data_IF_332634219958
#
_entry.id   IF_332634219958
#
_cell.length_a   1.000
_cell.length_b   1.000
_cell.length_c   1.000
_cell.angle_alpha   90.00
_cell.angle_beta   90.00
_cell.angle_gamma   90.00
#
_symmetry.space_group_name_H-M   'P 1'
#
loop_
_entity.id
_entity.type
_entity.pdbx_description
1 polymer ?
#
# COMPACT_ATOMS: atom_id res chain seq x y z
N UNK A 1 -15.20 -25.22 -41.39
CA UNK A 1 -15.26 -24.00 -40.46
C UNK A 1 -13.75 -23.22 -39.72
N UNK A 2 -13.46 -22.33 -40.07
CA UNK A 2 -12.02 -22.32 -39.37
C UNK A 2 -12.59 -21.60 -37.76
N UNK A 3 -12.58 -21.61 -36.52
CA UNK A 3 -12.55 -21.77 -35.22
C UNK A 3 -12.89 -19.99 -35.25
N UNK A 4 -14.32 -20.01 -34.77
CA UNK A 4 -14.27 -18.57 -34.23
C UNK A 4 -13.22 -18.04 -32.97
N UNK A 5 -12.24 -17.11 -33.37
CA UNK A 5 -11.99 -16.37 -32.13
C UNK A 5 -12.22 -16.36 -31.25
N UNK A 6 -11.97 -16.90 -29.99
CA UNK A 6 -12.74 -16.68 -28.89
C UNK A 6 -12.05 -15.45 -27.99
N UNK A 7 -12.80 -14.91 -27.42
CA UNK A 7 -12.29 -13.46 -26.77
C UNK A 7 -11.84 -14.22 -25.67
N UNK A 8 -10.97 -13.27 -24.72
CA UNK A 8 -10.02 -13.60 -24.00
C UNK A 8 -11.25 -13.33 -22.59
N UNK A 9 -11.42 -14.12 -22.19
CA UNK A 9 -12.33 -14.38 -20.58
C UNK A 9 -11.74 -13.58 -19.62
N UNK A 10 -12.68 -12.57 -18.86
CA UNK A 10 -12.71 -11.99 -17.13
C UNK A 10 -12.37 -12.53 -16.27
N UNK A 11 -11.62 -13.37 -15.99
CA UNK A 11 -11.67 -14.56 -14.78
C UNK A 11 -11.21 -14.05 -13.58
N UNK A 12 -10.73 -13.03 -13.71
CA UNK A 12 -9.77 -12.31 -12.71
C UNK A 12 -9.32 -10.92 -12.99
N UNK A 13 -9.95 -9.93 -12.08
CA UNK A 13 -9.37 -8.41 -12.37
C UNK A 13 -8.43 -8.25 -11.00
N UNK A 14 -7.25 -7.36 -11.04
CA UNK A 14 -6.54 -6.90 -10.28
C UNK A 14 -6.97 -5.11 -9.94
N UNK A 15 -6.85 -4.96 -8.32
CA UNK A 15 -7.36 -3.84 -8.01
C UNK A 15 -6.21 -3.10 -7.10
N UNK A 16 -6.31 -1.53 -7.29
CA UNK A 16 -5.17 -0.99 -6.31
C UNK A 16 -6.23 0.03 -5.59
N UNK A 17 -5.49 1.29 -4.91
CA UNK A 17 -6.00 2.34 -4.40
C UNK A 17 -6.00 3.42 -5.76
N UNK A 18 -5.74 3.39 -6.87
CA UNK A 18 -6.06 3.63 -8.18
C UNK A 18 -7.57 3.51 -8.76
N UNK A 19 -8.24 2.27 -8.40
CA UNK A 19 -9.45 1.91 -8.26
C UNK A 19 -10.20 2.71 -7.42
N UNK A 20 -9.83 2.99 -5.71
CA UNK A 20 -10.37 3.50 -4.66
C UNK A 20 -10.88 2.00 -4.11
N UNK A 21 -11.87 2.60 -3.14
CA UNK A 21 -12.73 1.89 -2.53
C UNK A 21 -13.63 0.81 -3.25
N UNK A 22 -13.55 -0.13 -3.43
CA UNK A 22 -14.39 -1.54 -4.28
C UNK A 22 -15.73 -1.50 -3.04
N UNK A 23 -17.05 -1.79 -3.15
CA UNK A 23 -17.70 -1.98 -2.84
C UNK A 23 -18.11 -3.39 -3.12
N UNK A 24 -18.88 -4.22 -2.21
CA UNK A 24 -19.98 -5.47 -2.28
C UNK A 24 -20.25 -5.47 -3.64
N UNK A 25 -21.48 -4.26 -3.97
CA UNK A 25 -22.01 -4.45 -5.25
C UNK A 25 -21.24 -4.62 -6.55
N UNK A 26 -19.94 -3.37 -6.51
CA UNK A 26 -19.12 -3.57 -7.58
C UNK A 26 -18.69 -5.07 -8.11
N UNK A 27 -18.10 -5.84 -6.92
CA UNK A 27 -17.61 -7.50 -7.03
C UNK A 27 -18.80 -8.14 -7.09
N UNK A 28 -19.85 -8.17 -7.00
CA UNK A 28 -21.06 -8.86 -7.61
C UNK A 28 -21.60 -8.62 -8.94
N UNK A 29 -21.67 -7.57 -9.22
CA UNK A 29 -21.77 -7.27 -10.87
C UNK A 29 -20.36 -7.49 -11.38
N UNK A 30 -19.33 -7.44 -11.60
CA UNK A 30 -18.05 -8.26 -11.99
C UNK A 30 -18.69 -9.42 -11.47
N UNK A 31 -18.61 -10.30 -10.63
CA UNK A 31 -18.93 -11.83 -10.43
C UNK A 31 -20.08 -12.07 -11.83
N UNK A 32 -21.52 -11.19 -11.44
CA UNK A 32 -22.58 -12.12 -12.26
C UNK A 32 -22.60 -11.82 -13.57
N UNK A 33 -22.35 -10.52 -14.16
CA UNK A 33 -22.35 -10.08 -15.30
C UNK A 33 -21.49 -10.09 -16.07
N UNK A 34 -20.11 -10.46 -15.92
CA UNK A 34 -18.76 -10.40 -16.85
C UNK A 34 -17.82 -12.02 -16.31
N UNK A 35 -18.37 -12.78 -15.33
CA UNK A 35 -18.16 -14.03 -14.81
C UNK A 35 -16.25 -13.97 -14.04
N UNK A 36 -16.27 -12.64 -13.72
CA UNK A 36 -15.16 -13.09 -12.47
C UNK A 36 -15.34 -13.95 -11.67
N UNK A 37 -14.05 -14.47 -11.50
CA UNK A 37 -14.24 -15.34 -10.40
C UNK A 37 -13.44 -15.16 -8.64
N UNK A 38 -12.14 -13.91 -9.67
CA UNK A 38 -11.02 -13.82 -8.39
C UNK A 38 -10.48 -12.57 -8.64
N UNK A 39 -10.09 -12.08 -7.40
CA UNK A 39 -9.49 -10.44 -7.34
C UNK A 39 -8.37 -10.74 -7.02
N UNK A 40 -7.25 -9.84 -7.30
CA UNK A 40 -5.86 -9.55 -7.29
C UNK A 40 -6.03 -8.18 -6.65
N UNK A 41 -5.64 -8.02 -5.05
CA UNK A 41 -5.62 -6.42 -4.63
C UNK A 41 -4.06 -6.20 -4.09
N UNK A 42 -3.71 -4.93 -4.54
CA UNK A 42 -2.53 -4.72 -4.04
C UNK A 42 -2.62 -4.55 -2.31
N UNK A 43 -1.44 -5.27 -2.08
CA UNK A 43 -1.40 -4.93 -0.53
C UNK A 43 -0.38 -4.11 0.25
N UNK A 44 0.94 -4.36 -0.67
CA UNK A 44 2.06 -2.93 -0.52
C UNK A 44 2.89 -2.90 -1.75
N UNK A 45 4.16 -2.33 -1.34
CA UNK A 45 5.12 -1.68 -1.98
C UNK A 45 5.99 -1.75 -1.74
N UNK A 46 7.44 -1.99 -1.87
CA UNK A 46 8.89 -2.01 -1.03
C UNK A 46 9.07 -2.50 0.58
N UNK A 47 9.54 -1.66 1.40
CA UNK A 47 9.12 -1.20 2.89
C UNK A 47 8.50 -0.68 3.28
N UNK A 48 7.44 0.22 2.81
CA UNK A 48 7.04 1.04 3.03
C UNK A 48 6.18 2.07 2.44
N UNK A 49 5.11 1.39 1.66
CA UNK A 49 4.25 1.59 0.95
C UNK A 49 3.18 0.51 1.34
N UNK A 50 2.11 0.90 2.18
CA UNK A 50 0.74 -0.08 2.33
C UNK A 50 -0.06 0.26 1.76
N UNK A 51 -0.83 -0.27 0.79
CA UNK A 51 -2.32 -0.24 0.31
C UNK A 51 -3.26 -0.33 0.95
N UNK A 52 -3.97 1.44 0.77
CA UNK A 52 -5.28 1.70 2.46
C UNK A 52 -6.29 1.68 1.82
N UNK A 53 -6.31 0.73 0.65
CA UNK A 53 -7.56 -0.25 0.00
C UNK A 53 -7.70 -1.61 0.36
N UNK A 54 -6.60 -2.15 0.73
CA UNK A 54 -6.10 -3.50 0.49
C UNK A 54 -7.13 -4.25 1.76
N UNK A 55 -7.91 -3.73 2.68
CA UNK A 55 -8.33 -4.31 3.94
C UNK A 55 -9.99 -4.21 3.17
N UNK A 56 -10.21 -3.53 3.06
CA UNK A 56 -11.57 -2.77 2.26
C UNK A 56 -11.69 -4.48 1.39
N UNK A 57 -11.01 -3.67 0.33
CA UNK A 57 -11.40 -4.63 -1.01
C UNK A 57 -11.09 -6.23 -0.75
N UNK A 58 -9.83 -6.50 -0.24
CA UNK A 58 -10.53 -7.95 0.57
C UNK A 58 -11.64 -8.31 1.21
N UNK A 59 -12.08 -7.58 2.46
CA UNK A 59 -13.33 -7.66 2.72
C UNK A 59 -14.31 -7.68 1.90
N UNK A 60 -14.60 -6.78 0.85
CA UNK A 60 -15.89 -6.94 -0.18
C UNK A 60 -15.71 -7.87 -1.12
N UNK A 61 -14.68 -7.81 -1.55
CA UNK A 61 -14.45 -9.42 -2.22
C UNK A 61 -15.30 -10.41 -1.78
N UNK A 62 -14.64 -10.76 -0.51
CA UNK A 62 -15.16 -12.00 0.32
C UNK A 62 -16.62 -11.88 0.43
N UNK A 63 -17.29 -10.75 0.72
CA UNK A 63 -18.40 -10.62 0.84
C UNK A 63 -19.38 -11.27 -0.37
N UNK A 64 -18.52 -11.07 -1.55
CA UNK A 64 -18.85 -10.53 -2.75
C UNK A 64 -19.24 -12.34 -3.44
N UNK A 65 -18.54 -13.00 -2.80
CA UNK A 65 -18.12 -14.69 -2.90
C UNK A 65 -16.86 -14.70 -4.13
N UNK A 66 -16.63 -13.49 -3.79
CA UNK A 66 -15.18 -14.18 -5.41
C UNK A 66 -13.41 -14.63 -4.51
N UNK A 67 -12.79 -14.94 -4.97
CA UNK A 67 -12.19 -15.65 -4.20
C UNK A 67 -10.74 -14.27 -4.56
N UNK A 68 -10.23 -13.77 -3.46
CA UNK A 68 -9.81 -12.82 -3.00
C UNK A 68 -7.86 -12.77 -2.88
N UNK A 69 -7.18 -12.68 -3.88
CA UNK A 69 -5.63 -12.70 -3.48
C UNK A 69 -4.78 -11.49 -3.11
N UNK A 70 -3.95 -11.13 -3.36
CA UNK A 70 -2.54 -9.98 -2.96
C UNK A 70 -1.55 -9.79 -3.88
N UNK A 71 -1.02 -9.03 -4.04
CA UNK A 71 -0.01 -8.48 -4.86
C UNK A 71 0.81 -7.56 -3.80
N UNK A 72 2.32 -7.57 -3.93
CA UNK A 72 3.16 -6.99 -3.64
C UNK A 72 3.77 -6.52 -4.54
N UNK A 73 4.03 -4.97 -5.02
CA UNK A 73 4.93 -4.25 -5.77
C UNK A 73 6.49 -4.24 -5.52
N UNK A 74 7.52 -5.53 -6.30
CA UNK A 74 8.55 -5.39 -6.09
C UNK A 74 9.53 -4.05 -5.94
N UNK A 75 10.49 -3.52 -4.92
CA UNK A 75 11.55 -2.65 -5.42
C UNK A 75 12.35 -3.38 -4.93
N UNK A 76 12.82 -4.39 -4.89
CA UNK A 76 14.52 -5.18 -4.61
C UNK A 76 15.26 -4.46 -5.53
N UNK A 77 16.79 -4.53 -5.20
CA UNK A 77 17.74 -5.10 -6.47
C UNK A 77 18.53 -5.95 -5.29
N UNK A 78 18.12 -6.75 -4.49
CA UNK A 78 19.17 -7.77 -4.00
C UNK A 78 18.44 -8.65 -2.66
N UNK A 79 18.77 -10.02 -2.99
CA UNK A 79 18.29 -10.93 -2.05
C UNK A 79 17.76 -10.13 -0.72
N UNK A 80 18.65 -9.34 0.16
CA UNK A 80 18.49 -9.43 1.49
C UNK A 80 17.40 -8.24 1.27
N UNK A 81 17.15 -7.42 0.42
CA UNK A 81 16.12 -6.32 -0.29
C UNK A 81 14.66 -7.07 0.19
N UNK A 82 14.27 -8.46 -1.06
CA UNK A 82 13.66 -9.16 -1.46
C UNK A 82 12.97 -9.29 -0.08
N UNK A 83 13.96 -9.78 0.69
CA UNK A 83 13.63 -10.66 2.26
C UNK A 83 13.76 -9.70 3.10
N UNK A 84 13.18 -8.17 3.32
CA UNK A 84 12.73 -7.53 4.17
C UNK A 84 11.21 -6.83 3.46
N UNK A 85 11.56 -7.03 2.21
CA UNK A 85 10.27 -6.57 1.46
C UNK A 85 9.09 -7.67 1.45
N UNK A 86 9.07 -8.96 1.32
CA UNK A 86 8.50 -10.25 1.92
C UNK A 86 7.93 -10.32 3.13
N UNK A 87 8.89 -9.61 4.63
CA UNK A 87 8.66 -10.03 5.73
C UNK A 87 7.28 -8.80 5.99
N UNK A 88 7.08 -7.80 4.89
CA UNK A 88 6.61 -6.75 5.22
C UNK A 88 5.62 -6.67 4.40
N UNK A 89 5.48 -7.35 3.58
CA UNK A 89 3.78 -7.88 2.38
C UNK A 89 3.02 -8.84 3.23
N UNK A 90 3.80 -9.58 3.70
CA UNK A 90 3.00 -10.94 4.57
C UNK A 90 2.98 -10.30 6.12
N UNK A 91 3.70 -9.34 6.50
CA UNK A 91 2.61 -8.52 7.47
C UNK A 91 1.37 -7.69 7.42
N UNK A 92 1.96 -6.93 6.00
CA UNK A 92 0.54 -6.23 5.91
C UNK A 92 -1.08 -7.20 5.10
N UNK A 93 -0.15 -7.84 4.36
CA UNK A 93 -1.31 -9.31 3.92
C UNK A 93 -2.34 -10.07 5.58
N UNK A 94 -1.59 -10.19 6.54
CA UNK A 94 -2.16 -10.38 7.80
C UNK A 94 -3.10 -9.12 8.50
N UNK A 95 -2.39 -8.43 8.48
CA UNK A 95 -3.07 -6.76 8.94
C UNK A 95 -4.34 -6.75 8.25
N UNK A 96 -4.39 -6.85 6.77
CA UNK A 96 -5.90 -6.83 6.58
C UNK A 96 -6.57 -7.75 6.01
N UNK A 97 -6.33 -9.00 6.57
CA UNK A 97 -6.93 -10.40 6.56
C UNK A 97 -7.23 -11.14 5.44
N UNK A 98 -6.37 -11.25 4.46
CA UNK A 98 -6.24 -12.03 3.67
C UNK A 98 -5.95 -13.27 4.13
N UNK A 99 -7.03 -14.30 3.68
CA UNK A 99 -6.75 -15.01 3.85
C UNK A 99 -5.79 -15.97 3.93
N UNK A 100 -5.74 -17.03 4.47
CA UNK A 100 -4.47 -18.03 4.47
C UNK A 100 -4.82 -19.19 3.11
N UNK A 101 -4.12 -19.46 2.40
CA UNK A 101 -3.89 -19.94 1.42
C UNK A 101 -4.27 -19.17 0.25
N UNK A 102 -4.56 -18.02 0.39
CA UNK A 102 -4.73 -16.92 -0.99
C UNK A 102 -3.24 -17.31 -1.50
N UNK A 103 -3.52 -16.19 -2.51
CA UNK A 103 -1.84 -16.15 -3.56
C UNK A 103 -1.17 -14.78 -2.62
N UNK A 104 -0.26 -14.74 -2.20
CA UNK A 104 0.38 -13.47 -2.39
C UNK A 104 1.38 -13.64 -3.67
N UNK A 105 1.07 -12.11 -4.51
CA UNK A 105 2.25 -12.08 -6.03
C UNK A 105 3.38 -11.62 -5.71
N UNK A 106 4.68 -11.80 -6.05
CA UNK A 106 5.69 -10.63 -6.53
C UNK A 106 5.49 -10.09 -7.53
N UNK A 107 4.87 -8.58 -7.65
CA UNK A 107 4.80 -8.39 -8.76
C UNK A 107 6.33 -7.81 -9.07
N UNK A 108 7.03 -8.07 -10.30
CA UNK A 108 8.29 -7.61 -10.98
C UNK A 108 8.12 -7.21 -11.97
N UNK A 109 8.02 -5.65 -12.03
CA UNK A 109 7.78 -5.15 -13.15
C UNK A 109 8.70 -3.65 -12.61
N UNK A 110 9.32 -3.18 -11.50
CA UNK A 110 9.80 -1.93 -11.22
C UNK A 110 11.65 -1.79 -11.98
N UNK A 111 11.88 -0.44 -12.73
CA UNK A 111 12.90 -0.40 -12.77
C UNK A 111 14.52 -0.99 -12.00
N UNK A 112 14.07 -1.60 -10.82
CA UNK A 112 15.21 -1.40 -10.31
C UNK A 112 15.84 -3.03 -10.58
N UNK A 113 14.78 -4.03 -10.73
CA UNK A 113 14.93 -5.54 -11.30
C UNK A 113 15.45 -5.12 -12.51
N UNK A 114 14.75 -4.51 -13.74
CA UNK A 114 15.32 -4.31 -14.86
C UNK A 114 17.03 -4.16 -14.86
N UNK A 115 17.90 -3.36 -14.13
CA UNK A 115 19.25 -2.97 -13.84
C UNK A 115 19.56 -3.92 -12.94
N UNK A 116 18.78 -4.86 -12.40
CA UNK A 116 19.42 -5.95 -11.50
C UNK A 116 19.80 -6.82 -12.38
N UNK A 117 21.17 -7.85 -11.94
CA UNK A 117 21.11 -9.54 -13.23
C UNK A 117 20.20 -10.16 -12.64
N UNK A 118 19.82 -10.83 -13.84
CA UNK A 118 18.86 -11.40 -13.43
C UNK A 118 19.11 -12.76 -12.33
N UNK A 119 20.13 -13.54 -12.30
CA UNK A 119 20.48 -14.54 -11.30
C UNK A 119 20.16 -14.16 -9.86
N UNK A 120 20.57 -12.25 -9.54
CA UNK A 120 20.00 -12.14 -8.09
C UNK A 120 18.86 -12.09 -8.67
N UNK A 121 17.78 -11.37 -9.47
CA UNK A 121 16.27 -11.34 -9.49
C UNK A 121 15.59 -13.19 -8.96
N UNK A 122 16.29 -13.39 -9.45
CA UNK A 122 16.02 -15.11 -9.30
C UNK A 122 15.89 -15.75 -7.79
N UNK A 123 17.34 -15.37 -7.30
CA UNK A 123 17.90 -15.80 -6.20
C UNK A 123 16.71 -14.47 -5.03
N UNK A 124 16.40 -13.53 -5.29
CA UNK A 124 15.14 -12.61 -4.62
C UNK A 124 14.31 -13.21 -4.79
N UNK A 125 13.60 -13.52 -5.81
CA UNK A 125 12.20 -14.18 -6.06
C UNK A 125 12.49 -15.09 -5.14
N UNK A 126 13.07 -16.01 -5.15
CA UNK A 126 13.10 -17.44 -4.11
C UNK A 126 12.87 -17.25 -2.83
N UNK A 127 13.78 -16.09 -2.48
CA UNK A 127 13.50 -15.94 -0.73
C UNK A 127 12.10 -15.29 -0.68
N UNK A 128 11.52 -14.29 -1.17
CA UNK A 128 10.13 -14.12 -1.31
C UNK A 128 9.35 -15.08 -0.87
N UNK A 129 9.29 -16.08 -2.22
CA UNK A 129 8.71 -16.76 -2.27
C UNK A 129 8.76 -17.71 -0.84
N UNK A 130 9.83 -18.26 -0.54
CA UNK A 130 10.20 -18.98 1.14
C UNK A 130 9.26 -18.38 2.14
N UNK A 131 9.58 -16.67 1.96
CA UNK A 131 9.12 -16.14 3.41
C UNK A 131 7.49 -15.97 3.03
N UNK A 132 6.89 -16.14 1.95
CA UNK A 132 5.44 -15.77 1.62
C UNK A 132 4.88 -17.09 1.99
N UNK A 133 5.29 -18.03 1.66
CA UNK A 133 4.99 -19.83 1.79
C UNK A 133 5.18 -20.38 3.21
N UNK A 134 5.98 -19.73 3.87
CA UNK A 134 6.06 -19.93 5.35
C UNK A 134 5.41 -19.32 6.54
N UNK A 135 4.77 -18.58 5.33
CA UNK A 135 3.69 -17.68 6.40
C UNK A 135 2.22 -18.40 6.08
N UNK A 136 2.13 -19.20 5.35
CA UNK A 136 0.99 -20.06 5.00
C UNK A 136 0.12 -19.57 4.09
N UNK A 137 0.93 -18.61 2.91
CA UNK A 137 0.20 -18.04 1.62
C UNK A 137 0.76 -18.69 0.49
N UNK A 138 0.21 -18.85 -0.62
CA UNK A 138 0.78 -19.37 -1.83
C UNK A 138 1.36 -18.67 -2.32
N UNK A 139 2.43 -18.97 -3.08
CA UNK A 139 3.07 -17.72 -3.97
C UNK A 139 2.90 -18.02 -5.60
N UNK A 140 3.16 -16.67 -6.16
CA UNK A 140 2.89 -16.52 -7.77
C UNK A 140 3.92 -15.56 -7.85
N UNK A 141 4.36 -14.89 -9.42
CA UNK A 141 4.85 -13.87 -9.40
C UNK A 141 4.36 -13.17 -11.13
N UNK A 142 3.85 -12.09 -10.79
CA UNK A 142 3.53 -11.34 -11.95
C UNK A 142 4.65 -10.65 -12.74
N UNK A 143 4.90 -10.78 -13.78
CA UNK A 143 5.81 -9.63 -15.08
C UNK A 143 5.48 -9.99 -16.15
N UNK A 144 5.88 -8.91 -16.95
CA UNK A 144 5.53 -8.93 -18.63
C UNK A 144 5.99 -9.93 -19.05
N UNK A 145 5.99 -10.15 -20.43
CA UNK A 145 5.83 -10.93 -21.27
C UNK A 145 7.43 -10.89 -21.96
N UNK A 146 7.80 -9.36 -21.95
CA UNK A 146 9.50 -9.23 -22.02
C UNK A 146 10.44 -8.96 -21.19
N UNK A 147 9.90 -9.38 -19.93
CA UNK A 147 10.68 -9.39 -18.85
C UNK A 147 11.20 -11.12 -18.70
N UNK A 148 9.64 -11.83 -18.61
CA UNK A 148 9.73 -13.20 -18.40
C UNK A 148 11.36 -13.48 -19.15
N UNK A 149 12.00 -14.04 -18.55
CA UNK A 149 13.04 -15.47 -18.92
C UNK A 149 14.17 -14.49 -18.94
N UNK A 150 13.71 -12.92 -19.44
CA UNK A 150 15.12 -11.99 -19.55
C UNK A 150 15.77 -11.34 -18.13
N UNK A 151 14.65 -11.01 -17.25
CA UNK A 151 15.02 -10.25 -16.39
C UNK A 151 15.02 -11.39 -15.46
N UNK A 152 13.39 -11.75 -15.20
CA UNK A 152 13.56 -12.75 -13.79
C UNK A 152 12.95 -14.21 -14.54
N UNK A 153 13.68 -15.40 -13.64
CA UNK A 153 12.78 -16.68 -14.69
C UNK A 153 11.29 -16.84 -14.23
N UNK A 154 10.50 -17.65 -15.31
CA UNK A 154 8.88 -17.83 -14.99
C UNK A 154 8.84 -19.13 -15.35
N UNK A 155 9.26 -20.18 -14.47
CA UNK A 155 9.01 -21.62 -15.11
C UNK A 155 7.63 -21.76 -15.80
N UNK A 156 7.50 -22.74 -16.46
CA UNK A 156 5.84 -23.31 -16.62
C UNK A 156 5.43 -24.31 -15.51
N UNK A 157 3.66 -24.11 -15.48
CA UNK A 157 3.05 -24.16 -14.30
C UNK A 157 3.43 -23.17 -12.83
N UNK A 158 4.39 -21.90 -13.17
CA UNK A 158 3.78 -20.82 -12.43
C UNK A 158 3.65 -19.97 -13.30
N UNK A 159 3.59 -18.28 -12.26
CA UNK A 159 3.08 -17.20 -12.84
C UNK A 159 2.27 -16.32 -13.45
N UNK A 160 1.80 -15.29 -13.16
CA UNK A 160 1.02 -14.50 -14.15
C UNK A 160 1.81 -13.72 -15.04
N UNK A 161 1.23 -13.91 -16.45
CA UNK A 161 2.09 -12.97 -17.37
C UNK A 161 1.52 -11.66 -18.02
N UNK A 162 1.67 -10.94 -17.90
CA UNK A 162 1.14 -9.74 -18.27
C UNK A 162 1.66 -9.31 -20.41
N UNK A 163 0.89 -9.36 -21.20
CA UNK A 163 0.78 -8.88 -22.45
C UNK A 163 -0.58 -8.61 -22.71
N UNK A 164 -0.56 -7.17 -23.56
CA UNK A 164 -1.81 -6.20 -24.57
C UNK A 164 -1.94 -6.47 -25.62
N UNK A 165 -2.37 -7.61 -26.51
CA UNK A 165 -2.57 -7.28 -27.93
C UNK A 165 -3.56 -6.76 -28.19
N UNK A 166 -3.06 -5.83 -29.36
CA UNK A 166 -4.14 -4.45 -30.13
C UNK A 166 -5.14 -5.44 -30.41
N UNK A 167 -5.54 -6.95 -30.89
CA UNK A 167 -6.47 -7.51 -30.79
C UNK A 167 -6.22 -8.90 -30.25
N UNK A 168 -7.25 -9.80 -29.31
CA UNK A 168 -7.13 -10.93 -28.47
C UNK A 168 -7.99 -12.17 -30.14
N UNK A 169 -7.34 -12.57 -30.63
CA UNK A 169 -7.31 -13.82 -31.64
C UNK A 169 -7.26 -15.08 -31.17
N UNK A 170 -6.42 -15.29 -29.79
CA UNK A 170 -6.13 -16.74 -29.24
C UNK A 170 -5.55 -16.19 -27.89
N UNK A 171 -5.52 -17.71 -27.36
CA UNK A 171 -4.78 -17.89 -25.55
C UNK A 171 -3.30 -17.36 -25.83
N UNK A 172 -3.10 -16.62 -24.88
CA UNK A 172 -2.07 -16.69 -24.83
C UNK A 172 -0.90 -16.98 -23.50
N UNK A 173 0.08 -17.23 -23.15
CA UNK A 173 0.56 -18.02 -22.19
C UNK A 173 -0.30 -19.45 -21.38
N UNK A 174 -0.24 -19.96 -22.15
CA UNK A 174 -1.26 -21.15 -21.35
C UNK A 174 -0.65 -21.72 -20.64
N UNK A 175 0.57 -22.35 -20.64
CA UNK A 175 1.49 -22.85 -19.99
C UNK A 175 1.51 -22.38 -18.13
N UNK A 176 1.25 -21.17 -18.30
CA UNK A 176 1.25 -19.91 -16.92
C UNK A 176 -0.14 -20.06 -16.10
N UNK A 177 -0.61 -19.73 -14.72
CA UNK A 177 -1.54 -19.72 -14.25
C UNK A 177 -2.54 -18.67 -14.86
N UNK A 178 -1.95 -17.52 -15.02
CA UNK A 178 -2.99 -16.25 -15.40
C UNK A 178 -2.24 -15.63 -16.42
N UNK A 179 -3.27 -15.23 -17.52
CA UNK A 179 -2.27 -13.93 -18.77
C UNK A 179 -3.37 -12.62 -18.48
N UNK A 180 -2.54 -11.63 -18.11
CA UNK A 180 -3.28 -10.04 -17.80
C UNK A 180 -3.47 -9.89 -19.29
N UNK A 181 -4.57 -9.65 -19.78
CA UNK A 181 -4.64 -9.07 -21.43
C UNK A 181 -4.95 -8.03 -21.75
N UNK A 182 -5.40 -7.11 -20.81
CA UNK A 182 -5.99 -5.74 -21.36
C UNK A 182 -6.16 -5.27 -19.46
N UNK A 183 -5.65 -3.71 -19.90
CA UNK A 183 -5.59 -2.60 -18.44
C UNK A 183 -6.37 -1.40 -18.63
N UNK A 184 -7.70 -1.53 -19.31
CA UNK A 184 -8.67 -0.68 -19.88
C UNK A 184 -10.21 -0.88 -19.46
N UNK A 185 -10.43 -2.33 -19.12
CA UNK A 185 -11.42 -2.55 -18.87
C UNK A 185 -12.72 -1.94 -18.47
N UNK A 186 -13.52 -1.39 -18.20
CA UNK A 186 -14.56 -1.13 -18.19
C UNK A 186 -15.81 -1.91 -17.45
N UNK A 187 -16.22 -1.91 -15.92
CA UNK A 187 -17.47 -2.52 -15.33
C UNK A 187 -18.44 -1.78 -14.99
N UNK A 188 -19.33 -1.96 -15.33
CA UNK A 188 -21.01 -1.19 -14.90
C UNK A 188 -21.12 -1.43 -13.51
N UNK A 189 -21.13 0.23 -13.37
CA UNK A 189 -21.48 0.56 -12.03
C UNK A 189 -19.98 0.63 -10.86
N UNK A 190 -19.20 0.75 -11.95
CA UNK A 190 -17.60 0.73 -11.22
C UNK A 190 -16.73 2.13 -11.60
N UNK A 191 -16.04 2.61 -11.00
CA UNK A 191 -15.76 3.64 -11.71
C UNK A 191 -14.16 3.54 -11.94
N UNK A 192 -13.50 4.13 -13.22
CA UNK A 192 -12.26 3.92 -13.99
C UNK A 192 -11.68 2.83 -14.68
N UNK A 193 -10.75 2.39 -14.75
CA UNK A 193 -10.33 1.45 -16.03
C UNK A 193 -10.12 0.11 -14.94
N UNK A 194 -10.06 -0.93 -15.26
CA UNK A 194 -9.30 -2.14 -15.01
C UNK A 194 -8.75 -3.10 -15.28
N UNK A 195 -7.51 -4.21 -14.97
CA UNK A 195 -6.52 -4.64 -15.30
C UNK A 195 -7.53 -6.27 -15.08
N UNK A 196 -7.02 -6.73 -16.00
CA UNK A 196 -8.57 -8.28 -16.43
C UNK A 196 -7.48 -9.32 -17.21
N UNK A 197 -7.53 -10.43 -16.37
CA UNK A 197 -7.05 -11.75 -17.08
C UNK A 197 -7.73 -13.20 -16.96
N UNK A 198 -7.00 -13.71 -18.03
CA UNK A 198 -8.11 -15.04 -18.24
C UNK A 198 -6.98 -15.94 -17.16
N UNK A 199 -7.77 -16.87 -16.72
CA UNK A 199 -7.06 -18.21 -15.92
C UNK A 199 -6.81 -19.21 -16.64
N UNK A 200 -6.00 -20.06 -16.69
CA UNK A 200 -5.95 -21.22 -17.39
C UNK A 200 -6.24 -22.71 -16.43
N UNK A 201 -5.75 -22.33 -14.73
CA UNK A 201 -5.90 -23.63 -13.71
C UNK A 201 -6.87 -22.61 -12.70
N UNK A 202 -6.60 -23.51 -11.62
CA UNK A 202 -7.54 -22.75 -10.34
C UNK A 202 -6.90 -22.23 -9.35
N UNK A 203 -4.97 -22.40 -9.69
CA UNK A 203 -4.64 -21.57 -8.91
C UNK A 203 -4.58 -20.55 -8.14
N UNK A 204 -5.54 -19.50 -8.91
CA UNK A 204 -6.19 -18.08 -8.30
C UNK A 204 -7.67 -18.43 -7.59
N UNK A 205 -8.10 -19.65 -7.64
CA UNK A 205 -9.44 -20.00 -7.05
C UNK A 205 -9.78 -21.30 -6.29
N UNK A 206 -8.63 -21.53 -5.98
CA UNK A 206 -8.46 -22.33 -5.15
C UNK A 206 -7.85 -22.30 -3.51
N UNK A 207 -7.98 -22.90 -2.51
CA UNK A 207 -7.16 -23.41 -1.75
C UNK A 207 -7.57 -22.40 -0.51
N UNK A 208 -8.49 -21.63 -0.59
CA UNK A 208 -9.30 -20.98 0.23
C UNK A 208 -10.77 -21.22 1.15
N UNK A 209 -11.36 -21.25 2.14
CA UNK A 209 -12.55 -21.42 2.26
C UNK A 209 -13.15 -19.70 2.24
N UNK A 210 -13.90 -20.15 1.60
CA UNK A 210 -15.12 -19.11 1.02
C UNK A 210 -16.26 -18.91 2.13
N UNK A 211 -16.37 -19.69 2.75
CA UNK A 211 -17.42 -19.86 4.12
C UNK A 211 -16.30 -19.43 5.54
N UNK A 212 -15.44 -19.16 5.53
CA UNK A 212 -14.79 -18.61 6.95
C UNK A 212 -14.71 -17.25 7.32
N UNK A 213 -15.60 -16.86 6.09
CA UNK A 213 -15.71 -15.45 6.36
C UNK A 213 -17.17 -14.94 7.30
N UNK A 214 -18.22 -15.93 7.29
CA UNK A 214 -19.19 -15.34 8.37
C UNK A 214 -19.28 -15.61 9.58
N UNK A 215 -18.06 -16.34 10.38
CA UNK A 215 -18.21 -16.43 11.58
C UNK A 215 -16.97 -16.08 12.44
N UNK A 216 -16.82 -14.52 11.94
CA UNK A 216 -15.22 -13.95 12.93
C UNK A 216 -15.98 -12.62 13.26
N UNK A 217 -17.61 -13.46 14.10
CA UNK A 217 -18.13 -12.06 14.92
C UNK A 217 -17.43 -13.05 16.26
N UNK A 218 -16.31 -13.61 16.22
CA UNK A 218 -16.18 -14.13 17.86
C UNK A 218 -15.28 -13.05 18.02
N UNK A 219 -16.22 -12.04 19.60
CA UNK A 219 -15.66 -12.48 20.71
C UNK A 219 -14.60 -12.77 21.69
N UNK A 220 -13.22 -12.43 21.42
CA UNK A 220 -12.30 -12.62 22.35
C UNK A 220 -12.25 -12.33 23.26
N UNK A 221 -12.94 -13.12 24.32
CA UNK A 221 -12.33 -12.73 25.91
C UNK A 221 -11.14 -12.89 25.79
N UNK A 222 -10.75 -11.85 26.39
CA UNK A 222 -9.60 -11.16 27.03
C UNK A 222 -9.17 -11.06 28.02
N UNK A 223 -8.65 -12.27 29.01
CA UNK A 223 -8.55 -12.58 30.59
C UNK A 223 -8.18 -11.26 30.83
N UNK A 224 -8.55 -10.66 31.96
CA UNK A 224 -8.36 -9.07 32.81
C UNK A 224 -6.97 -9.92 33.50
N UNK A 225 -6.17 -9.70 33.81
CA UNK A 225 -5.34 -9.64 34.64
C UNK A 225 -4.12 -8.05 34.87
N UNK A 226 -3.91 -7.75 35.43
CA UNK A 226 -3.17 -6.42 35.66
C UNK A 226 -2.81 -4.97 35.28
N UNK A 227 -3.67 -4.58 35.97
CA UNK A 227 -3.80 -2.54 35.76
C UNK A 227 -3.04 -2.34 36.61
N UNK A 228 -1.93 -1.54 36.18
CA UNK A 228 -0.80 -0.96 36.41
C UNK A 228 -1.93 0.58 36.44
N UNK A 229 -1.97 1.32 37.79
CA UNK A 229 -2.33 2.44 38.10
C UNK A 229 -1.70 3.13 37.62
N UNK A 230 -1.53 4.08 36.60
CA UNK A 230 -0.98 5.29 36.88
C UNK A 230 -2.12 6.54 36.86
N UNK A 231 -1.64 7.32 38.19
CA UNK A 231 -2.07 8.08 38.86
C UNK A 231 -2.37 9.04 37.83
N UNK A 232 -2.97 9.68 37.78
CA UNK A 232 -4.05 10.90 37.21
C UNK A 232 -3.46 12.22 38.11
N UNK A 233 -2.42 13.07 37.07
CA UNK A 233 -2.11 14.82 37.48
C UNK A 233 -3.07 15.08 37.14
N UNK A 234 -3.40 16.29 38.44
CA UNK A 234 -4.89 17.50 38.47
C UNK A 234 -4.58 17.79 37.21
N UNK A 235 -5.65 18.29 36.37
CA UNK A 235 -6.29 18.78 35.14
C UNK A 235 -6.25 20.66 35.48
N UNK A 236 -5.50 21.31 34.35
CA UNK A 236 -4.95 22.34 34.73
C UNK A 236 -5.75 22.48 33.13
N UNK A 237 -7.01 23.53 33.45
CA UNK A 237 -8.06 23.74 32.13
C UNK A 237 -7.05 24.38 31.10
N UNK A 238 -6.48 23.56 29.85
CA UNK A 238 -6.15 24.64 28.56
C UNK A 238 -7.22 24.01 27.69
N UNK A 239 -7.73 25.17 26.70
CA UNK A 239 -8.30 25.10 25.83
C UNK A 239 -7.85 23.72 24.93
N UNK A 240 -8.12 23.19 24.52
CA UNK A 240 -8.09 22.35 23.27
C UNK A 240 -8.07 22.86 22.22
N UNK A 241 -6.71 22.13 21.74
CA UNK A 241 -6.13 23.04 20.03
C UNK A 241 -5.85 21.74 19.44
N UNK A 242 -5.59 22.02 18.01
CA UNK A 242 -4.82 20.94 16.59
C UNK A 242 -4.51 21.59 15.81
N UNK A 243 -3.56 21.44 15.26
CA UNK A 243 -2.69 21.70 14.49
C UNK A 243 -2.02 20.57 13.45
N UNK A 244 -2.09 20.60 12.00
CA UNK A 244 -1.43 19.89 11.00
C UNK A 244 0.49 20.09 11.09
N UNK A 245 0.85 18.77 12.29
CA UNK A 245 2.15 18.82 11.93
C UNK A 245 2.98 17.45 11.75
N UNK A 246 3.75 17.34 10.63
CA UNK A 246 4.53 16.26 10.08
C UNK A 246 5.71 15.87 11.12
N UNK A 247 5.80 14.47 11.11
CA UNK A 247 6.76 14.82 12.35
C UNK A 247 7.11 12.70 12.70
N UNK A 248 8.35 12.77 12.99
CA UNK A 248 8.43 11.14 13.74
C UNK A 248 8.37 11.03 14.90
N UNK A 249 8.08 10.13 15.85
CA UNK A 249 7.66 10.25 17.36
C UNK A 249 8.12 9.04 17.59
N UNK A 250 9.27 9.24 18.71
CA UNK A 250 9.81 7.52 18.95
C UNK A 250 9.98 7.28 20.78
N UNK A 251 9.31 6.65 20.65
CA UNK A 251 8.74 6.38 22.25
C UNK A 251 9.71 5.64 22.47
N UNK A 252 9.69 6.39 24.31
CA UNK A 252 11.16 5.87 25.17
C UNK A 252 10.55 5.30 26.48
N UNK A 253 9.04 5.20 26.74
CA UNK A 253 8.46 4.38 27.34
C UNK A 253 7.56 3.76 26.87
N UNK A 254 6.66 2.35 27.16
CA UNK A 254 5.31 2.17 27.10
C UNK A 254 3.96 3.20 26.80
N UNK A 255 3.78 3.00 25.44
CA UNK A 255 2.54 3.69 25.35
C UNK A 255 1.89 3.21 24.76
N UNK A 256 0.32 4.09 25.33
CA UNK A 256 -1.24 3.10 24.65
C UNK A 256 -1.37 3.57 23.47
N UNK A 257 -1.96 2.97 22.07
CA UNK A 257 -2.22 3.41 21.32
C UNK A 257 -4.39 3.91 21.47
N UNK A 258 -4.63 4.66 20.53
CA UNK A 258 -6.18 4.93 20.80
C UNK A 258 -7.06 5.36 20.00
N UNK A 259 -8.58 5.32 19.67
CA UNK A 259 -8.91 5.60 18.67
C UNK A 259 -9.31 6.80 18.53
N UNK A 260 -9.07 8.00 19.19
CA UNK A 260 -9.44 9.30 19.45
C UNK A 260 -8.49 9.80 20.98
N UNK A 261 -8.09 11.37 20.96
CA UNK A 261 -7.26 11.67 21.82
C UNK A 261 -7.71 11.85 22.95
N UNK A 262 -8.11 10.73 23.59
CA UNK A 262 -8.57 10.98 25.16
C UNK A 262 -8.03 9.61 25.52
N UNK A 263 -7.17 9.58 27.15
CA UNK A 263 -7.30 8.57 28.06
C UNK A 263 -8.50 7.78 28.14
N UNK A 264 -9.55 8.01 28.07
CA UNK A 264 -11.04 7.23 28.11
C UNK A 264 -11.43 5.90 27.08
N UNK A 265 -10.37 6.47 25.74
CA UNK A 265 -10.99 5.95 24.79
C UNK A 265 -10.57 4.52 24.46
N UNK A 266 -10.63 3.75 23.81
CA UNK A 266 -10.16 2.42 23.58
C UNK A 266 -9.08 2.08 23.60
N UNK A 267 -8.12 1.49 24.25
CA UNK A 267 -6.78 1.42 23.65
C UNK A 267 -6.72 0.19 22.33
N UNK A 268 -6.12 -0.09 21.28
CA UNK A 268 -6.33 -0.72 20.04
C UNK A 268 -4.85 -1.11 19.62
N UNK A 269 -3.80 -0.90 20.25
CA UNK A 269 -2.40 -1.60 20.31
C UNK A 269 -1.31 -0.47 21.05
N UNK A 270 -0.39 -0.89 21.85
CA UNK A 270 1.34 -0.30 22.60
C UNK A 270 2.07 -0.04 21.21
N UNK A 271 2.43 0.60 21.87
CA UNK A 271 4.41 1.32 21.17
C UNK A 271 4.91 1.05 22.26
N UNK A 272 6.32 -0.10 22.05
CA UNK A 272 7.00 -0.66 22.76
C UNK A 272 8.33 0.77 23.08
N UNK A 273 9.21 1.27 24.34
CA UNK A 273 10.42 1.76 24.08
C UNK A 273 11.17 1.62 22.91
N UNK A 274 11.97 2.57 22.07
CA UNK A 274 12.44 2.42 20.94
C UNK A 274 11.91 2.57 19.83
N UNK A 275 10.62 2.39 19.79
CA UNK A 275 9.33 2.19 18.40
C UNK A 275 8.86 3.67 17.97
N UNK A 276 9.02 3.92 16.93
CA UNK A 276 8.60 4.87 16.08
C UNK A 276 7.55 4.87 15.51
N UNK A 277 6.80 6.50 15.38
CA UNK A 277 5.50 6.23 14.52
C UNK A 277 5.81 7.82 13.52
N UNK A 278 5.43 7.56 12.64
CA UNK A 278 5.21 9.27 11.80
C UNK A 278 3.88 10.04 12.17
N UNK A 279 3.25 10.78 12.44
CA UNK A 279 2.26 11.59 12.17
C UNK A 279 2.46 12.64 11.33
N UNK A 280 1.08 12.67 11.11
CA UNK A 280 0.07 14.25 10.60
C UNK A 280 -0.16 15.35 11.03
N UNK A 281 -0.78 15.39 12.24
CA UNK A 281 -0.89 16.17 13.07
C UNK A 281 -0.78 15.80 14.52
N UNK A 282 -1.06 17.15 15.39
CA UNK A 282 -1.00 17.12 16.67
C UNK A 282 -2.31 17.71 17.68
N UNK A 283 -2.61 17.16 19.11
CA UNK A 283 -3.86 17.43 19.42
C UNK A 283 -3.01 17.80 20.86
N UNK A 284 -3.78 19.03 21.26
CA UNK A 284 -3.54 19.45 22.68
C UNK A 284 -4.63 19.01 23.46
N UNK A 285 -5.05 17.91 24.25
CA UNK A 285 -6.37 17.61 24.57
C UNK A 285 -6.51 17.10 26.27
N UNK A 286 -6.90 17.40 27.10
CA UNK A 286 -6.67 16.92 28.13
C UNK A 286 -5.92 16.83 28.94
N UNK A 287 -5.13 17.62 28.52
CA UNK A 287 -3.86 17.73 29.46
C UNK A 287 -2.88 17.32 28.58
N UNK A 288 -2.67 16.29 27.71
CA UNK A 288 -2.23 15.72 26.94
C UNK A 288 -1.37 16.23 25.51
N UNK A 289 -0.69 16.04 24.52
CA UNK A 289 -0.08 16.42 23.29
C UNK A 289 0.06 14.72 22.89
N UNK A 290 -0.77 14.77 21.94
CA UNK A 290 -1.01 13.57 20.86
C UNK A 290 -1.07 13.65 19.53
N UNK A 291 -0.03 12.40 19.13
CA UNK A 291 0.15 12.54 17.52
C UNK A 291 -1.14 11.52 17.22
N UNK A 292 -1.17 12.04 15.96
CA UNK A 292 -2.50 11.45 14.90
C UNK A 292 -1.44 10.67 13.92
N UNK A 293 -1.90 9.45 13.44
CA UNK A 293 -1.31 9.37 12.53
C UNK A 293 -2.32 8.00 11.85
N UNK A 294 -2.42 7.58 10.87
CA UNK A 294 -3.09 6.72 9.88
C UNK A 294 -2.10 5.18 10.27
N UNK A 295 -3.30 4.44 11.18
CA UNK A 295 -2.44 2.64 11.65
C UNK A 295 -2.83 2.12 10.21
N UNK A 296 -1.92 1.06 10.42
CA UNK A 296 -2.10 0.05 9.24
C UNK A 296 -3.57 -0.36 8.70
N UNK A 297 -4.22 -0.01 9.87
CA UNK A 297 -6.26 -0.25 9.63
C UNK A 297 -6.74 0.71 8.73
N UNK A 298 -5.99 1.98 8.37
CA UNK A 298 -6.57 2.46 7.77
C UNK A 298 -7.55 3.67 8.78
N UNK A 299 -7.28 3.63 9.96
CA UNK A 299 -8.08 4.15 10.46
C UNK A 299 -6.89 5.26 11.13
N UNK A 300 -7.82 6.45 11.43
CA UNK A 300 -6.97 7.29 12.25
C UNK A 300 -6.64 7.10 13.87
N UNK A 301 -5.37 6.62 14.29
CA UNK A 301 -4.77 6.18 15.75
C UNK A 301 -3.88 7.86 16.42
N UNK A 302 -4.57 7.16 17.76
CA UNK A 302 -3.50 8.96 18.39
C UNK A 302 -2.48 7.89 19.62
N UNK A 303 -1.76 8.60 20.22
CA UNK A 303 -0.44 8.28 20.73
C UNK A 303 -0.17 9.60 21.98
N UNK A 304 -0.64 9.80 22.87
CA UNK A 304 -0.09 10.73 23.96
C UNK A 304 1.57 10.65 23.49
N UNK A 305 2.02 11.60 23.23
CA UNK A 305 3.51 12.13 22.89
C UNK A 305 4.11 12.75 24.67
N UNK A 306 3.60 12.97 25.21
CA UNK A 306 3.50 13.60 26.27
C UNK A 306 2.78 14.57 27.55
N UNK A 307 2.48 14.65 28.41
CA UNK A 307 2.13 16.06 29.10
C UNK A 307 2.30 17.45 28.85
N UNK A 308 0.89 18.29 28.33
CA UNK A 308 1.19 19.88 28.43
C UNK A 308 1.88 20.46 29.16
N UNK A 309 3.26 20.99 28.68
CA UNK A 309 4.06 22.15 29.82
C UNK A 309 4.86 20.90 30.50
N UNK A 310 4.87 19.60 30.67
CA UNK A 310 5.21 18.51 31.69
C UNK A 310 6.14 17.57 30.85
N UNK A 311 5.92 16.01 31.05
CA UNK A 311 6.59 15.39 30.78
C UNK A 311 7.19 14.74 29.44
N UNK A 312 7.56 14.45 28.86
CA UNK A 312 7.49 13.42 27.22
C UNK A 312 8.00 12.70 27.16
N UNK A 313 7.14 11.56 26.58
CA UNK A 313 7.07 9.91 26.56
C UNK A 313 7.98 9.61 25.51
N UNK A 314 8.82 10.36 24.68
CA UNK A 314 9.47 10.12 23.63
C UNK A 314 10.15 11.06 23.02
N UNK A 315 11.05 11.00 21.85
CA UNK A 315 11.31 12.37 21.38
C UNK A 315 11.14 12.55 20.22
N UNK A 316 10.54 13.77 20.01
CA UNK A 316 9.37 14.56 18.44
C UNK A 316 10.85 15.05 17.38
N UNK A 317 10.71 14.68 16.56
CA UNK A 317 11.38 15.28 15.17
C UNK A 317 9.78 15.97 14.28
N UNK A 318 10.04 17.19 14.28
CA UNK A 318 8.75 17.34 13.48
C UNK A 318 9.53 17.84 11.85
N UNK A 319 8.92 17.60 10.50
CA UNK A 319 8.87 17.91 10.16
C UNK A 319 8.46 19.21 9.89
N UNK A 320 9.56 20.20 8.75
CA UNK A 320 8.95 21.41 8.41
C UNK A 320 8.33 20.60 7.47
N UNK A 321 6.70 21.52 7.62
CA UNK A 321 6.09 20.75 6.18
C UNK A 321 6.36 22.13 5.26
N UNK A 322 7.24 21.54 4.27
CA UNK A 322 7.13 22.05 3.04
C UNK A 322 6.35 21.54 2.74
N UNK A 323 4.83 22.20 2.71
CA UNK A 323 4.06 22.06 1.55
C UNK A 323 4.46 22.13 0.05
N UNK A 324 5.45 21.27 -0.58
CA UNK A 324 5.83 21.38 -2.07
C UNK A 324 4.95 22.32 -2.57
N UNK A 325 4.91 23.51 -2.54
CA UNK A 325 4.45 24.60 -3.60
C UNK A 325 5.00 24.49 -4.84
N UNK A 326 4.50 24.69 -6.17
CA UNK A 326 4.67 24.84 -7.18
C UNK A 326 4.01 25.87 -7.69
N UNK A 327 5.06 26.84 -8.52
CA UNK A 327 5.38 27.88 -9.42
C UNK A 327 5.65 27.65 -11.14
N UNK A 328 4.45 27.18 -11.59
CA UNK A 328 4.68 27.48 -13.64
C UNK A 328 5.21 28.85 -13.85
N UNK A 329 6.63 28.64 -14.80
CA UNK A 329 7.36 30.03 -15.11
C UNK A 329 6.51 30.30 -16.28
N UNK A 330 6.78 31.97 -16.12
CA UNK A 330 5.80 32.80 -17.44
C UNK A 330 6.75 33.15 -18.40
N UNK A 331 6.42 33.19 -19.55
CA UNK A 331 6.90 34.27 -20.61
C UNK A 331 7.51 35.42 -19.90
N UNK A 332 8.74 35.62 -20.02
CA UNK A 332 9.51 36.91 -19.21
C UNK A 332 9.75 36.82 -17.40
N UNK A 333 9.83 35.31 -16.88
CA UNK A 333 10.17 35.35 -16.07
C UNK A 333 11.52 34.91 -15.65
N UNK A 334 12.25 35.43 -14.45
CA UNK A 334 13.68 35.12 -14.47
C UNK A 334 13.93 34.60 -13.19
N UNK A 335 14.34 33.71 -12.75
CA UNK A 335 14.42 32.44 -11.18
C UNK A 335 14.85 33.56 -10.13
N UNK A 336 15.37 34.85 -10.12
CA UNK A 336 15.45 35.51 -9.40
C UNK A 336 14.42 36.71 -8.61
N UNK A 337 13.30 37.27 -10.09
CA UNK A 337 12.35 37.13 -9.70
C UNK A 337 11.42 36.74 -8.98
N UNK A 338 11.28 35.23 -9.37
CA UNK A 338 10.60 34.42 -9.23
C UNK A 338 10.94 33.83 -7.70
N UNK A 339 12.22 33.58 -7.17
CA UNK A 339 12.79 33.43 -5.42
C UNK A 339 12.20 34.47 -4.79
N UNK A 340 12.21 35.84 -5.50
CA UNK A 340 11.75 37.25 -4.68
C UNK A 340 10.05 37.14 -4.40
N UNK A 341 9.38 36.58 -5.50
CA UNK A 341 7.99 36.72 -5.61
C UNK A 341 7.63 35.65 -4.57
N UNK A 342 8.27 34.32 -4.24
CA UNK A 342 7.82 32.97 -3.35
C UNK A 342 8.56 33.06 -2.36
N UNK A 343 9.18 34.16 -1.79
CA UNK A 343 9.87 34.74 -0.70
C UNK A 343 11.28 33.43 0.20
N UNK A 344 12.02 33.00 -1.15
CA UNK A 344 13.01 32.22 -1.41
C UNK A 344 14.02 32.49 -2.15
N UNK A 345 14.89 31.88 -2.03
CA UNK A 345 16.03 32.29 -3.21
C UNK A 345 16.48 31.51 -3.81
N UNK A 346 17.30 32.55 -5.22
CA UNK A 346 17.91 31.40 -6.30
C UNK A 346 18.24 30.23 -5.84
N UNK A 347 19.05 30.05 -4.92
CA UNK A 347 20.07 28.78 -4.66
C UNK A 347 19.35 27.64 -4.47
N UNK A 348 17.88 28.25 -3.38
CA UNK A 348 17.01 27.14 -3.03
C UNK A 348 16.44 26.84 -4.25
N UNK A 349 15.83 27.49 -5.15
CA UNK A 349 14.96 27.33 -6.31
C UNK A 349 16.03 26.25 -7.21
N UNK A 350 17.42 26.62 -7.26
CA UNK A 350 18.32 25.48 -8.18
C UNK A 350 18.33 24.57 -7.16
N UNK A 351 18.54 24.19 -6.26
CA UNK A 351 18.50 22.92 -5.52
C UNK A 351 17.33 21.69 -5.45
N UNK A 352 16.40 22.43 -5.67
CA UNK A 352 15.47 21.97 -4.83
C UNK A 352 14.87 21.26 -6.40
N UNK A 353 15.05 22.01 -7.24
CA UNK A 353 14.78 21.98 -9.40
C UNK A 353 15.61 20.82 -9.75
N UNK A 354 16.92 21.30 -9.28
CA UNK A 354 18.43 20.04 -10.24
C UNK A 354 18.85 20.90 -11.48
N UNK A 355 18.27 22.60 -11.21
CA UNK A 355 19.06 23.80 -11.81
C UNK A 355 20.19 23.91 -12.05
N UNK A 356 21.22 23.56 -12.60
CA UNK A 356 22.71 23.80 -13.26
C UNK A 356 22.82 25.71 -13.40
N UNK A 357 21.91 26.24 -14.05
CA UNK A 357 21.96 27.64 -14.44
C UNK A 357 20.51 28.56 -14.29
N UNK A 358 20.93 29.51 -13.18
CA UNK A 358 20.01 29.92 -12.89
C UNK A 358 19.28 30.74 -13.67
N UNK A 359 19.91 30.69 -14.86
CA UNK A 359 19.59 31.79 -16.02
C UNK A 359 18.53 30.72 -17.22
N UNK A 360 18.98 29.80 -16.62
CA UNK A 360 18.09 28.95 -18.20
C UNK A 360 17.18 28.28 -17.44
N UNK A 361 15.93 29.20 -17.39
CA UNK A 361 14.30 29.08 -17.01
C UNK A 361 13.70 28.68 -18.26
N UNK A 362 12.46 27.77 -18.55
CA UNK A 362 11.60 27.58 -19.39
C UNK A 362 9.99 28.12 -19.27
N UNK A 363 9.89 28.70 -20.08
CA UNK A 363 8.15 29.13 -19.91
C UNK A 363 7.74 27.72 -19.74
N UNK A 364 6.25 27.25 -18.82
CA UNK A 364 5.87 26.34 -18.48
C UNK A 364 6.54 25.25 -17.41
N UNK A 365 7.62 25.18 -16.93
CA UNK A 365 8.38 24.86 -16.42
C UNK A 365 8.22 24.76 -14.71
N UNK A 366 7.67 23.68 -14.25
CA UNK A 366 7.03 23.73 -12.46
C UNK A 366 8.07 23.51 -12.28
N UNK A 367 8.42 24.97 -11.11
CA UNK A 367 9.34 24.88 -9.97
C UNK A 367 8.79 24.55 -8.58
N UNK A 368 8.96 23.56 -7.57
CA UNK A 368 9.42 23.18 -6.59
C UNK A 368 9.59 24.67 -6.21
N UNK A 369 9.06 24.94 -4.75
CA UNK A 369 9.36 26.22 -3.74
C UNK A 369 8.84 25.66 -2.38
#
# INVERSE_FOLDING_TARGET
MAPTAQAARTDMVDVSNHNGYMTVGNFTAMRDQYGVKSVVTKISEGTYYHDYTAKNNISTAQQSGLYINGYHFARWSSVAGARAEANYAVAMAKADGLPINAVLVADVEAKQQQQTPKNVNDLAVMEFKRIVEQAGYRYDIYTSQSWKDNVVSVPAGTGWIAQYPYNVTADRHTQHHAWQWASDAVFNGSYGHFDVSQLYDNYYTGGQDKNAVISNSDTHHVDNQSQAKQEQPAQTSSKDEDYAQNGVFTANTKLNVRMAPSTSTQIVAQYDPGESLTYDHVYIKGGYVWARYMSYSGSYHYVAMGIMGGQEYGTRKAYTNVQSRYYTVKVGDSLSAIAKKLGTTVSALQSTNGIKNANLIYPGQSLQY
#
